data_IF_824044678749
#
_entry.id   IF_824044678749
#
_cell.length_a   1.000
_cell.length_b   1.000
_cell.length_c   1.000
_cell.angle_alpha   90.00
_cell.angle_beta   90.00
_cell.angle_gamma   90.00
#
_symmetry.space_group_name_H-M   'P 1'
#
loop_
_entity.id
_entity.type
_entity.pdbx_description
1 polymer ?
#
# COMPACT_ATOMS: atom_id res chain seq x y z
N UNK A 1 -28.70 4.22 40.65
CA UNK A 1 -28.70 2.64 40.27
C UNK A 1 -30.48 2.56 40.53
N UNK A 2 -31.17 1.63 39.20
CA UNK A 2 -32.34 1.31 39.08
C UNK A 2 -31.97 -0.75 39.05
N UNK A 3 -33.68 -0.71 39.98
CA UNK A 3 -33.25 -2.19 40.11
C UNK A 3 -34.59 -3.06 39.76
N UNK A 4 -35.27 -2.61 38.90
CA UNK A 4 -36.24 -3.13 38.15
C UNK A 4 -35.63 -3.90 37.24
N UNK A 5 -36.17 -5.77 37.57
CA UNK A 5 -36.22 -6.42 37.03
C UNK A 5 -35.84 -7.06 35.41
N UNK A 6 -34.82 -7.01 34.68
CA UNK A 6 -34.42 -7.38 32.94
C UNK A 6 -34.33 -5.64 33.08
N UNK A 7 -34.56 -4.51 33.42
CA UNK A 7 -34.24 -3.00 33.34
C UNK A 7 -32.90 -2.35 34.05
N UNK A 8 -32.08 -3.53 34.81
CA UNK A 8 -31.04 -3.13 36.17
C UNK A 8 -30.20 -2.12 35.16
N UNK A 9 -29.93 -0.83 35.68
CA UNK A 9 -28.90 -0.06 35.50
C UNK A 9 -28.18 0.82 36.20
N UNK A 10 -26.71 1.49 35.90
CA UNK A 10 -25.90 2.53 36.87
C UNK A 10 -26.14 3.33 35.76
N UNK A 11 -25.88 4.42 36.80
CA UNK A 11 -25.92 6.01 35.97
C UNK A 11 -24.94 6.60 36.60
N UNK A 12 -23.55 7.19 36.39
CA UNK A 12 -22.74 7.99 37.02
C UNK A 12 -22.54 9.06 36.16
N UNK A 13 -23.28 10.63 36.74
CA UNK A 13 -23.83 11.99 35.59
C UNK A 13 -23.13 13.12 36.52
N UNK A 14 -22.47 14.25 35.97
CA UNK A 14 -22.45 15.47 36.55
C UNK A 14 -22.74 16.04 34.89
N UNK A 15 -23.47 17.16 35.14
CA UNK A 15 -23.64 18.10 34.30
C UNK A 15 -22.91 19.05 33.50
N UNK A 16 -21.40 19.13 34.06
CA UNK A 16 -19.88 19.58 33.63
C UNK A 16 -19.76 19.01 32.52
N UNK A 17 -19.15 19.49 30.99
CA UNK A 17 -19.09 19.23 29.33
C UNK A 17 -19.98 18.55 29.15
N UNK A 18 -21.76 19.40 29.58
CA UNK A 18 -22.86 18.63 28.38
C UNK A 18 -23.79 17.49 29.37
N UNK A 19 -23.17 17.21 30.04
CA UNK A 19 -23.96 15.80 30.61
C UNK A 19 -22.54 14.55 30.61
N UNK A 20 -21.82 14.78 31.14
CA UNK A 20 -20.58 13.30 31.15
C UNK A 20 -20.99 12.40 32.11
N UNK A 21 -21.23 11.48 31.11
CA UNK A 21 -22.07 10.06 32.04
C UNK A 21 -21.34 8.56 31.85
N UNK A 22 -21.24 7.70 32.76
CA UNK A 22 -20.82 6.41 32.78
C UNK A 22 -22.08 5.89 32.54
N UNK A 23 -23.10 4.76 31.97
CA UNK A 23 -24.00 4.43 31.45
C UNK A 23 -23.80 2.84 31.65
N UNK A 24 -24.60 1.84 32.27
CA UNK A 24 -24.10 0.67 32.27
C UNK A 24 -25.73 -0.03 32.35
N UNK A 25 -26.00 -1.25 31.67
CA UNK A 25 -26.96 -2.20 32.07
C UNK A 25 -28.46 -1.67 30.83
N UNK A 26 -29.69 -1.23 31.21
CA UNK A 26 -30.59 -0.88 30.25
C UNK A 26 -30.66 0.70 30.21
N UNK A 27 -30.08 1.53 29.37
CA UNK A 27 -29.89 2.95 29.36
C UNK A 27 -31.02 3.62 28.77
N UNK A 28 -31.29 4.50 30.04
CA UNK A 28 -33.02 5.31 29.61
C UNK A 28 -33.17 6.79 29.34
N UNK A 29 -33.62 7.76 28.59
CA UNK A 29 -33.41 8.78 28.24
C UNK A 29 -34.25 9.83 29.68
N UNK A 30 -34.35 10.89 29.93
CA UNK A 30 -34.84 11.85 30.94
C UNK A 30 -36.28 11.53 31.25
N UNK A 31 -37.23 10.64 30.09
CA UNK A 31 -38.91 10.04 30.41
C UNK A 31 -38.92 8.54 30.41
N UNK A 32 -37.58 7.86 30.95
CA UNK A 32 -37.66 6.78 30.82
C UNK A 32 -37.67 5.71 29.83
N UNK A 33 -37.49 6.17 28.51
CA UNK A 33 -37.54 5.14 27.81
C UNK A 33 -35.99 5.02 27.07
N UNK A 34 -36.38 3.65 26.93
CA UNK A 34 -34.92 2.77 26.71
C UNK A 34 -34.52 3.47 25.34
N UNK A 35 -32.90 4.35 25.42
CA UNK A 35 -32.49 4.37 24.62
C UNK A 35 -31.49 3.31 24.19
N UNK A 36 -30.77 2.50 24.96
CA UNK A 36 -29.61 1.91 24.53
C UNK A 36 -29.37 0.65 25.40
N UNK A 37 -28.57 -0.36 25.19
CA UNK A 37 -28.11 -1.00 25.88
C UNK A 37 -26.58 -1.52 26.25
N UNK A 38 -26.06 -2.28 27.18
CA UNK A 38 -24.62 -2.44 27.35
C UNK A 38 -23.95 -0.91 28.11
N UNK A 39 -23.03 -0.28 27.71
CA UNK A 39 -22.49 0.28 28.41
C UNK A 39 -22.09 1.99 27.55
N UNK A 40 -22.14 2.81 28.22
CA UNK A 40 -22.27 4.19 27.49
C UNK A 40 -21.22 4.90 27.97
N UNK A 41 -20.06 5.73 27.43
CA UNK A 41 -19.30 6.47 28.01
C UNK A 41 -19.39 7.79 27.56
N UNK A 42 -19.78 9.05 27.63
CA UNK A 42 -20.44 9.56 26.81
C UNK A 42 -19.70 11.37 27.74
N UNK A 43 -19.42 12.41 26.85
CA UNK A 43 -19.21 13.69 27.12
C UNK A 43 -19.45 14.70 25.60
N UNK A 44 -19.94 15.97 25.83
CA UNK A 44 -19.73 16.84 25.17
C UNK A 44 -18.21 17.50 24.70
N UNK A 45 -16.93 17.27 26.17
CA UNK A 45 -16.03 17.75 26.21
C UNK A 45 -14.90 16.80 25.48
N UNK A 46 -13.58 16.52 25.94
CA UNK A 46 -13.29 15.77 25.99
C UNK A 46 -12.79 14.39 26.39
N UNK A 47 -13.25 13.22 25.40
CA UNK A 47 -12.46 12.25 25.96
C UNK A 47 -10.92 11.47 25.79
N UNK A 48 -10.69 10.66 26.98
CA UNK A 48 -9.46 9.98 26.47
C UNK A 48 -9.45 9.07 27.34
N UNK A 49 -9.29 7.81 26.36
CA UNK A 49 -8.84 6.17 26.90
C UNK A 49 -7.27 6.05 27.55
N UNK A 50 -6.92 5.91 28.02
CA UNK A 50 -5.27 5.43 28.21
C UNK A 50 -4.61 4.74 29.17
N UNK A 51 -3.95 3.22 28.60
CA UNK A 51 -3.74 2.36 29.25
C UNK A 51 -2.49 2.56 28.89
N UNK A 52 -1.25 2.95 30.26
CA UNK A 52 0.32 2.40 30.29
C UNK A 52 0.39 1.27 29.86
N UNK A 53 -0.01 0.67 29.63
CA UNK A 53 0.40 -1.26 29.55
C UNK A 53 -0.40 -1.74 28.22
N UNK A 54 -1.01 -0.59 27.39
CA UNK A 54 -1.22 -0.80 25.99
C UNK A 54 -3.16 -0.86 25.98
N UNK A 55 -3.43 -0.92 25.18
CA UNK A 55 -5.30 -0.74 25.35
C UNK A 55 -5.97 -2.22 24.22
N UNK A 56 -6.72 -2.85 24.94
CA UNK A 56 -7.71 -4.04 24.11
C UNK A 56 -9.10 -3.49 23.66
N UNK A 57 -9.86 -3.76 22.47
CA UNK A 57 -10.59 -3.03 22.34
C UNK A 57 -11.11 -3.91 21.59
N UNK A 58 -12.31 -4.48 22.11
CA UNK A 58 -12.64 -6.33 21.81
C UNK A 58 -14.36 -6.34 21.21
N UNK A 59 -14.65 -6.48 20.18
CA UNK A 59 -16.03 -6.91 19.99
C UNK A 59 -16.91 -8.65 19.76
N UNK A 60 -15.22 -9.61 20.58
CA UNK A 60 -15.20 -10.93 20.78
C UNK A 60 -15.92 -10.72 22.36
N UNK A 61 -17.31 -11.75 22.18
CA UNK A 61 -17.90 -11.92 23.08
C UNK A 61 -16.66 -12.78 24.17
N UNK A 62 -17.23 -12.66 25.67
CA UNK A 62 -17.04 -13.11 26.83
C UNK A 62 -18.14 -13.01 27.78
N UNK A 63 -18.86 -14.37 27.72
CA UNK A 63 -19.87 -14.23 28.44
C UNK A 63 -19.97 -14.08 30.05
N UNK A 64 -20.49 -13.45 30.84
CA UNK A 64 -20.44 -13.37 32.07
C UNK A 64 -19.59 -12.83 32.64
N UNK A 65 -18.32 -12.27 31.74
CA UNK A 65 -16.91 -11.77 32.16
C UNK A 65 -16.22 -13.41 33.05
N UNK A 66 -16.75 -14.69 32.24
CA UNK A 66 -15.86 -15.70 32.39
C UNK A 66 -14.69 -15.47 31.70
N UNK A 67 -13.57 -15.27 32.13
CA UNK A 67 -12.14 -15.50 31.42
C UNK A 67 -11.35 -14.05 32.35
N UNK A 68 -10.11 -13.83 31.38
CA UNK A 68 -9.15 -12.89 31.75
C UNK A 68 -9.70 -11.66 31.14
N UNK A 69 -9.11 -10.25 31.42
CA UNK A 69 -9.82 -8.89 31.46
C UNK A 69 -9.02 -8.96 29.86
N UNK A 70 -7.89 -9.36 29.77
CA UNK A 70 -7.25 -9.67 28.26
C UNK A 70 -7.49 -10.71 27.55
N UNK A 71 -8.42 -11.50 27.78
CA UNK A 71 -8.35 -12.88 26.62
C UNK A 71 -8.73 -12.18 25.48
N UNK A 72 -8.11 -12.33 24.73
CA UNK A 72 -7.50 -12.27 23.58
C UNK A 72 -7.50 -12.89 22.45
N UNK A 73 -7.45 -14.46 22.96
CA UNK A 73 -7.43 -15.42 21.52
C UNK A 73 -7.74 -15.43 20.72
N UNK A 74 -9.11 -15.14 20.26
CA UNK A 74 -9.35 -14.57 18.92
C UNK A 74 -8.73 -13.97 18.02
N UNK A 75 -8.40 -12.66 18.98
CA UNK A 75 -7.99 -11.83 17.83
C UNK A 75 -6.52 -12.26 17.49
N UNK A 76 -5.41 -12.95 18.58
CA UNK A 76 -4.09 -13.38 17.69
C UNK A 76 -4.49 -14.56 17.05
N UNK A 77 -5.50 -15.37 17.07
CA UNK A 77 -5.66 -16.15 15.90
C UNK A 77 -5.89 -15.92 14.85
N UNK A 78 -6.41 -14.92 14.60
CA UNK A 78 -6.29 -13.90 13.45
C UNK A 78 -5.75 -13.67 12.61
N UNK A 79 -4.51 -12.68 13.88
CA UNK A 79 -3.26 -12.26 13.47
C UNK A 79 -2.37 -13.53 12.69
N UNK A 80 -2.79 -14.43 13.82
CA UNK A 80 -1.35 -15.93 13.01
C UNK A 80 -2.10 -16.35 11.84
N UNK A 81 -3.44 -16.39 11.61
CA UNK A 81 -3.43 -17.01 10.14
C UNK A 81 -3.06 -15.73 9.32
N UNK A 82 -3.33 -14.51 9.52
CA UNK A 82 -2.81 -13.56 8.72
C UNK A 82 -1.12 -13.43 8.22
N UNK A 83 -0.38 -13.84 9.10
CA UNK A 83 0.79 -14.24 9.23
C UNK A 83 1.47 -15.43 8.21
N UNK A 84 0.41 -16.61 8.45
CA UNK A 84 0.64 -17.94 7.55
C UNK A 84 0.84 -17.38 6.23
N UNK A 85 -0.80 -16.97 6.04
CA UNK A 85 -0.41 -16.45 4.63
C UNK A 85 -0.05 -15.87 3.93
N UNK A 86 0.75 -14.57 4.60
CA UNK A 86 1.73 -14.08 4.18
C UNK A 86 3.01 -14.59 4.24
N UNK A 87 3.46 -15.08 4.93
CA UNK A 87 5.08 -16.38 5.13
C UNK A 87 4.73 -16.98 3.67
N UNK A 88 3.84 -17.63 3.16
CA UNK A 88 3.35 -18.50 1.83
C UNK A 88 3.80 -17.62 0.81
N UNK A 89 2.89 -16.38 0.56
CA UNK A 89 3.44 -15.33 -0.43
C UNK A 89 4.29 -14.67 -0.89
N UNK A 90 5.49 -14.50 0.96
CA UNK A 90 6.55 -13.81 0.65
C UNK A 90 7.60 -14.86 -0.06
N UNK A 91 7.72 -16.57 0.55
CA UNK A 91 8.86 -17.40 0.15
C UNK A 91 8.20 -17.40 -1.30
N UNK A 92 6.91 -17.64 -1.95
CA UNK A 92 6.71 -17.68 -3.37
C UNK A 92 7.62 -16.28 -4.31
N UNK A 93 7.49 -15.18 -3.54
CA UNK A 93 8.07 -13.76 -4.42
C UNK A 93 9.10 -14.34 -4.49
N UNK A 94 9.75 -14.88 -2.93
CA UNK A 94 11.12 -14.50 -2.84
C UNK A 94 11.78 -15.99 -3.82
N UNK A 95 11.18 -16.69 -4.17
CA UNK A 95 11.54 -18.24 -5.00
C UNK A 95 11.24 -17.51 -6.88
N UNK A 96 10.39 -16.26 -6.82
CA UNK A 96 10.10 -15.79 -8.19
C UNK A 96 11.29 -14.20 -8.40
N UNK A 97 12.06 -14.07 -7.26
CA UNK A 97 13.06 -13.01 -7.61
C UNK A 97 12.35 -11.77 -7.16
N UNK A 98 11.81 -11.74 -6.84
CA UNK A 98 11.27 -10.42 -6.29
C UNK A 98 10.94 -10.04 -4.44
N UNK A 99 11.18 -8.83 -3.94
CA UNK A 99 11.54 -8.96 -2.36
C UNK A 99 10.10 -9.32 -1.95
N UNK A 100 10.67 -10.22 -0.84
CA UNK A 100 9.88 -10.70 -0.02
C UNK A 100 8.90 -9.48 0.80
N UNK A 101 7.98 -9.99 1.51
CA UNK A 101 7.92 -9.06 2.61
C UNK A 101 8.74 -8.90 3.66
N UNK A 102 8.38 -8.20 4.84
CA UNK A 102 8.98 -8.09 6.45
C UNK A 102 7.92 -8.89 7.16
N UNK A 103 7.92 -10.37 7.10
CA UNK A 103 7.17 -11.38 7.84
C UNK A 103 8.05 -10.95 9.20
N UNK A 104 9.21 -11.36 8.99
CA UNK A 104 9.89 -11.27 10.87
C UNK A 104 9.42 -9.99 11.74
N UNK A 105 8.94 -9.31 11.19
CA UNK A 105 8.46 -7.71 11.68
C UNK A 105 7.36 -7.99 12.06
N UNK A 106 6.66 -8.23 11.43
CA UNK A 106 5.22 -8.99 12.03
C UNK A 106 4.88 -10.18 13.27
N UNK A 107 5.17 -11.14 12.71
CA UNK A 107 5.71 -12.02 13.98
C UNK A 107 6.29 -11.52 15.42
N UNK A 108 7.42 -10.71 15.54
CA UNK A 108 7.82 -9.72 16.49
C UNK A 108 7.00 -9.25 17.39
N UNK A 109 6.50 -8.38 16.37
CA UNK A 109 5.13 -7.42 16.76
C UNK A 109 3.89 -8.27 17.54
N UNK A 110 3.82 -9.42 17.17
CA UNK A 110 2.50 -10.14 17.16
C UNK A 110 2.96 -10.70 18.97
N UNK A 111 4.16 -11.80 18.97
CA UNK A 111 4.80 -12.28 20.24
C UNK A 111 5.37 -11.10 21.19
N UNK A 112 5.79 -10.37 20.74
CA UNK A 112 7.01 -9.30 21.38
C UNK A 112 5.94 -8.18 22.71
N UNK A 113 5.03 -7.66 21.79
CA UNK A 113 4.17 -6.18 21.95
C UNK A 113 2.62 -6.74 22.01
N UNK A 114 1.91 -7.31 21.36
CA UNK A 114 0.57 -8.21 21.41
C UNK A 114 0.24 -8.75 21.81
N UNK A 115 0.90 -9.75 22.03
CA UNK A 115 0.60 -10.48 23.16
C UNK A 115 0.72 -9.77 24.20
N UNK A 116 -0.74 -10.36 25.14
CA UNK A 116 -1.32 -10.25 26.64
C UNK A 116 -0.62 -8.88 26.20
N UNK A 117 -0.38 -7.92 25.84
CA UNK A 117 -0.30 -6.04 25.81
C UNK A 117 1.02 -6.02 26.62
N UNK A 118 2.31 -6.47 26.12
CA UNK A 118 3.11 -6.63 26.63
C UNK A 118 4.38 -5.54 26.67
N UNK A 119 4.06 -4.70 25.28
CA UNK A 119 4.08 -3.39 24.95
C UNK A 119 2.99 -2.41 25.62
N UNK A 120 3.42 -0.88 25.07
CA UNK A 120 2.48 -0.17 25.05
C UNK A 120 1.38 -0.14 23.45
N UNK A 121 0.35 -0.86 23.32
CA UNK A 121 -0.12 -1.08 22.01
C UNK A 121 -1.45 -1.02 22.01
N UNK A 122 -2.35 -0.78 20.93
CA UNK A 122 -3.24 -0.73 21.03
C UNK A 122 -4.20 -1.85 19.83
N UNK A 123 -4.44 -3.00 20.20
CA UNK A 123 -4.98 -3.81 19.71
C UNK A 123 -6.69 -3.82 19.44
N UNK A 124 -7.47 -3.75 18.31
CA UNK A 124 -8.57 -3.76 18.09
C UNK A 124 -9.53 -4.97 17.37
N UNK A 125 -9.96 -5.51 18.05
CA UNK A 125 -10.52 -6.91 17.44
C UNK A 125 -12.39 -7.03 17.28
N UNK A 126 -12.66 -7.34 16.45
CA UNK A 126 -14.17 -7.91 15.82
C UNK A 126 -14.44 -8.82 15.07
N UNK A 127 -15.17 -9.84 15.28
CA UNK A 127 -15.34 -11.30 14.33
C UNK A 127 -15.80 -10.69 13.07
N UNK A 128 -17.08 -9.57 13.24
CA UNK A 128 -17.66 -9.42 11.79
C UNK A 128 -17.33 -7.91 10.78
N UNK A 129 -15.71 -7.08 11.44
CA UNK A 129 -15.53 -6.29 10.92
C UNK A 129 -15.55 -5.19 11.69
N UNK A 130 -14.41 -4.63 10.96
CA UNK A 130 -14.18 -2.80 11.21
C UNK A 130 -14.42 -2.04 10.10
N UNK A 131 -15.26 -0.84 10.66
CA UNK A 131 -15.05 0.19 9.73
C UNK A 131 -14.46 1.46 10.34
N UNK A 132 -13.67 2.06 9.53
CA UNK A 132 -12.94 3.09 9.94
C UNK A 132 -13.14 4.34 8.74
N UNK A 133 -13.90 5.19 9.41
CA UNK A 133 -14.84 6.42 8.72
C UNK A 133 -14.55 7.61 8.90
N UNK A 134 -14.22 8.92 8.15
CA UNK A 134 -13.99 10.18 8.26
C UNK A 134 -14.63 11.03 6.93
N UNK A 135 -15.23 12.37 7.54
CA UNK A 135 -15.94 13.06 6.94
C UNK A 135 -14.89 13.76 6.51
N UNK A 136 -13.64 14.28 6.84
CA UNK A 136 -12.24 14.54 5.83
C UNK A 136 -11.18 13.80 5.49
N UNK A 137 -10.44 13.98 6.10
CA UNK A 137 -9.22 13.16 6.66
C UNK A 137 -8.94 11.88 6.96
N UNK A 138 -8.56 10.30 6.35
CA UNK A 138 -8.29 9.40 7.08
C UNK A 138 -6.94 9.64 7.24
N UNK A 139 -6.07 9.38 8.15
CA UNK A 139 -4.39 9.55 7.82
C UNK A 139 -3.90 7.59 8.99
N UNK A 140 -2.97 7.07 8.54
CA UNK A 140 -2.32 5.59 8.68
C UNK A 140 -0.74 6.21 8.54
N UNK A 141 -0.30 6.39 10.04
CA UNK A 141 1.10 6.80 9.67
C UNK A 141 2.24 5.86 11.02
N UNK A 142 2.93 5.31 10.61
CA UNK A 142 3.59 4.16 11.30
C UNK A 142 5.65 4.82 10.76
N UNK A 143 6.14 4.82 12.00
CA UNK A 143 7.56 5.10 12.06
C UNK A 143 8.34 4.10 10.80
N UNK A 144 8.30 2.78 11.32
CA UNK A 144 8.67 1.67 10.54
C UNK A 144 7.84 0.95 9.58
N UNK A 145 7.05 -0.17 10.13
CA UNK A 145 6.13 -0.66 8.88
C UNK A 145 4.75 -0.47 8.82
N UNK A 146 4.12 -0.31 8.04
CA UNK A 146 2.16 -0.09 7.64
C UNK A 146 2.37 -1.70 6.94
N UNK A 147 1.57 -2.62 7.50
CA UNK A 147 1.22 -4.05 6.71
C UNK A 147 -0.51 -3.95 6.93
N UNK A 148 -0.91 -4.16 5.11
CA UNK A 148 -1.85 -4.41 5.03
C UNK A 148 -2.61 -6.00 4.85
N UNK A 149 -2.73 -6.60 5.65
CA UNK A 149 -3.17 -7.95 5.32
C UNK A 149 -4.86 -8.10 4.68
N UNK A 150 -5.10 -9.19 4.04
CA UNK A 150 -5.94 -9.62 3.53
C UNK A 150 -6.27 -11.16 2.97
N UNK A 151 -6.91 -11.94 3.88
CA UNK A 151 -7.44 -13.16 3.33
C UNK A 151 -8.43 -13.40 2.14
N UNK A 152 -8.77 -12.47 1.70
CA UNK A 152 -9.71 -12.55 -0.29
C UNK A 152 -9.12 -11.43 -0.32
N UNK A 153 -10.00 -10.25 -1.03
CA UNK A 153 -9.28 -9.53 -1.64
C UNK A 153 -8.98 -8.33 -0.91
N UNK A 154 -7.98 -7.26 -1.62
CA UNK A 154 -7.97 -5.85 -1.08
C UNK A 154 -8.10 -4.76 -1.78
N UNK A 155 -9.28 -4.05 -1.83
CA UNK A 155 -9.69 -2.99 -2.59
C UNK A 155 -9.32 -1.65 -2.48
N UNK A 156 -8.64 -0.73 -3.20
CA UNK A 156 -8.27 0.32 -3.00
C UNK A 156 -8.67 1.33 -4.02
N UNK A 157 -9.31 1.73 -3.68
CA UNK A 157 -10.37 2.59 -4.96
C UNK A 157 -10.12 4.13 -4.61
N UNK A 158 -9.78 5.23 -5.29
CA UNK A 158 -9.60 6.57 -5.38
C UNK A 158 -10.23 7.28 -6.39
N UNK A 159 -11.07 8.41 -6.08
CA UNK A 159 -11.92 8.86 -7.51
C UNK A 159 -10.71 10.10 -8.15
N UNK A 160 -10.09 10.32 -7.54
CA UNK A 160 -9.02 11.55 -8.22
C UNK A 160 -7.67 11.10 -8.60
N UNK A 161 -6.75 10.89 -7.60
CA UNK A 161 -5.43 10.61 -7.96
C UNK A 161 -4.94 9.46 -6.68
N UNK A 162 -4.50 8.66 -7.40
CA UNK A 162 -3.00 7.68 -6.46
C UNK A 162 -2.00 7.77 -6.45
N UNK A 163 -1.43 8.15 -5.83
CA UNK A 163 0.09 8.34 -5.59
C UNK A 163 1.07 7.50 -4.95
N UNK A 164 2.09 6.98 -5.67
CA UNK A 164 2.81 6.02 -4.57
C UNK A 164 3.97 6.49 -4.66
N UNK A 165 4.64 6.89 -3.46
CA UNK A 165 5.95 8.07 -3.11
C UNK A 165 6.48 6.28 -2.58
N UNK A 166 7.82 5.83 -3.29
CA UNK A 166 8.65 4.80 -2.40
C UNK A 166 10.17 5.52 -2.35
N UNK A 167 10.92 5.24 -1.12
CA UNK A 167 11.80 5.82 -1.10
C UNK A 167 13.50 4.64 -1.09
N UNK A 168 13.03 3.41 -1.56
CA UNK A 168 14.35 2.67 -1.92
C UNK A 168 13.80 1.80 -2.88
N UNK A 169 12.84 0.95 -3.13
CA UNK A 169 12.05 -0.15 -4.22
C UNK A 169 10.94 -0.64 -3.79
N UNK A 170 10.04 -0.49 -5.09
CA UNK A 170 8.79 -1.40 -5.19
C UNK A 170 8.56 -2.74 -5.88
N UNK A 171 8.54 -3.51 -5.18
CA UNK A 171 7.85 -4.83 -5.72
C UNK A 171 6.67 -5.24 -5.56
N UNK A 172 5.92 -5.76 -7.07
CA UNK A 172 5.07 -6.27 -7.01
C UNK A 172 4.64 -7.76 -7.51
N UNK A 173 4.26 -8.54 -6.60
CA UNK A 173 4.31 -9.93 -7.51
C UNK A 173 2.94 -10.67 -7.17
N UNK A 174 2.40 -11.35 -8.19
CA UNK A 174 1.11 -12.32 -8.37
C UNK A 174 1.62 -13.74 -8.70
N UNK A 175 0.99 -14.68 -7.55
CA UNK A 175 1.11 -16.08 -8.17
C UNK A 175 0.52 -16.70 -8.95
N UNK A 176 -0.65 -16.40 -9.47
CA UNK A 176 -1.88 -16.96 -10.48
C UNK A 176 -1.97 -15.79 -11.56
N UNK A 177 -2.97 -14.98 -11.53
CA UNK A 177 -3.92 -14.13 -12.51
C UNK A 177 -2.71 -13.20 -13.54
N UNK A 178 -1.76 -12.99 -13.09
CA UNK A 178 -0.85 -11.74 -13.52
C UNK A 178 -1.28 -10.39 -13.09
N UNK A 179 -0.64 -10.07 -14.25
CA UNK A 179 -0.85 -8.30 -13.77
C UNK A 179 -1.31 -7.74 -14.84
N UNK A 180 -2.21 -7.05 -14.63
CA UNK A 180 -3.15 -5.83 -15.85
C UNK A 180 -2.55 -4.37 -14.89
N UNK A 181 -2.03 -3.95 -16.24
CA UNK A 181 -1.71 -2.30 -16.08
C UNK A 181 -2.57 -1.43 -17.69
N UNK A 182 -3.89 -0.94 -17.16
CA UNK A 182 -4.76 -0.36 -18.12
C UNK A 182 -5.17 0.86 -17.90
N UNK A 183 -5.02 2.37 -19.20
CA UNK A 183 -5.20 3.28 -18.84
C UNK A 183 -6.84 3.69 -19.97
N UNK A 184 -7.76 3.69 -19.57
CA UNK A 184 -8.64 3.78 -20.13
C UNK A 184 -8.40 5.14 -21.09
N UNK A 185 -8.23 6.12 -20.51
CA UNK A 185 -7.70 7.51 -21.25
C UNK A 185 -6.52 8.03 -20.82
N UNK A 186 -5.69 8.59 -20.94
CA UNK A 186 -4.01 9.53 -21.25
C UNK A 186 -3.01 8.35 -21.55
N UNK A 187 -1.96 8.68 -21.73
CA UNK A 187 -0.93 8.01 -21.91
C UNK A 187 -0.39 7.20 -20.91
N UNK A 188 0.43 5.87 -20.86
CA UNK A 188 1.09 4.80 -19.76
C UNK A 188 2.84 5.08 -20.21
N UNK A 189 3.19 6.00 -18.86
CA UNK A 189 4.61 5.77 -19.23
C UNK A 189 5.81 4.89 -18.12
N UNK A 190 6.42 4.31 -18.73
CA UNK A 190 6.89 3.12 -18.04
C UNK A 190 8.57 3.79 -18.22
N UNK A 191 9.55 4.11 -17.54
CA UNK A 191 10.47 4.58 -17.18
C UNK A 191 11.65 4.01 -16.10
N UNK A 192 12.99 3.67 -16.46
CA UNK A 192 14.19 3.43 -15.98
C UNK A 192 15.20 4.96 -15.92
N UNK A 193 14.76 5.95 -15.36
CA UNK A 193 15.43 7.26 -15.63
C UNK A 193 17.31 7.36 -14.76
N UNK A 194 17.66 5.98 -14.93
CA UNK A 194 19.29 6.46 -14.35
C UNK A 194 19.29 4.72 -14.28
N UNK A 195 18.95 3.76 -15.07
CA UNK A 195 19.54 2.17 -14.72
C UNK A 195 18.72 1.68 -15.59
N UNK A 196 18.55 0.13 -16.06
CA UNK A 196 17.89 -0.33 -17.04
C UNK A 196 16.66 -0.59 -16.83
N UNK A 197 16.03 -0.80 -18.19
CA UNK A 197 14.47 -1.00 -18.07
C UNK A 197 14.50 -3.05 -18.88
N UNK A 198 14.17 -3.86 -18.19
CA UNK A 198 13.99 -4.71 -18.44
C UNK A 198 12.25 -5.74 -18.94
N UNK A 199 12.47 -5.92 -19.90
CA UNK A 199 10.91 -6.41 -20.04
C UNK A 199 11.14 -8.18 -20.37
N UNK A 200 10.91 -9.15 -20.04
CA UNK A 200 11.02 -10.26 -20.09
C UNK A 200 9.77 -11.48 -20.16
N UNK A 201 9.54 -12.27 -21.29
CA UNK A 201 8.41 -13.16 -21.21
C UNK A 201 8.86 -14.77 -21.29
N UNK A 202 8.21 -15.85 -20.47
CA UNK A 202 8.70 -17.18 -21.16
C UNK A 202 7.92 -17.23 -22.23
N UNK A 203 6.87 -17.06 -22.98
CA UNK A 203 6.41 -16.94 -23.88
C UNK A 203 6.40 -15.96 -24.87
N UNK A 204 4.78 -15.50 -25.44
CA UNK A 204 5.14 -14.07 -26.37
C UNK A 204 5.64 -12.73 -25.86
N UNK A 205 6.25 -11.91 -26.37
CA UNK A 205 6.43 -10.37 -25.94
C UNK A 205 5.56 -9.97 -27.16
N UNK A 206 4.15 -9.51 -27.13
CA UNK A 206 3.72 -8.75 -28.00
C UNK A 206 4.04 -6.76 -28.04
N UNK A 207 4.60 -6.15 -28.99
CA UNK A 207 4.12 -4.82 -28.82
C UNK A 207 3.71 -4.30 -30.23
N UNK A 208 2.77 -3.97 -29.92
CA UNK A 208 1.12 -3.51 -31.43
C UNK A 208 0.57 -2.33 -30.99
N UNK A 209 0.93 -1.00 -32.00
CA UNK A 209 -0.02 -0.05 -32.25
C UNK A 209 -0.67 0.04 -33.24
N UNK A 210 -1.90 0.08 -32.74
CA UNK A 210 -3.30 -0.20 -33.49
C UNK A 210 -3.39 0.60 -34.89
N UNK A 211 -3.32 1.94 -34.42
CA UNK A 211 -3.32 3.19 -35.66
C UNK A 211 -2.15 4.12 -35.55
N UNK A 212 -1.38 3.73 -34.95
CA UNK A 212 -0.32 4.34 -35.24
C UNK A 212 1.02 3.61 -35.51
N UNK A 213 2.66 4.63 -35.01
CA UNK A 213 3.60 3.94 -34.92
C UNK A 213 3.70 2.71 -33.83
N UNK A 214 5.39 1.96 -34.15
CA UNK A 214 5.93 1.36 -33.55
C UNK A 214 7.48 1.97 -33.05
N UNK A 215 8.29 2.91 -32.16
CA UNK A 215 9.22 3.84 -31.99
C UNK A 215 9.96 2.94 -31.74
N UNK A 216 11.50 2.43 -31.97
CA UNK A 216 12.77 2.07 -31.21
C UNK A 216 13.27 2.80 -31.93
N UNK A 217 13.91 3.26 -30.67
CA UNK A 217 15.37 4.32 -30.73
C UNK A 217 15.99 4.03 -29.58
N UNK A 218 17.85 4.05 -29.76
CA UNK A 218 18.89 3.72 -29.11
C UNK A 218 19.82 4.87 -29.43
N UNK A 219 20.33 5.64 -28.30
CA UNK A 219 21.54 6.29 -28.86
C UNK A 219 22.76 5.52 -29.06
N UNK A 220 23.09 4.13 -29.20
CA UNK A 220 24.13 3.55 -28.96
C UNK A 220 24.27 2.42 -30.50
N UNK A 221 22.98 1.80 -30.18
CA UNK A 221 22.49 0.09 -30.55
C UNK A 221 21.16 -0.05 -30.58
N UNK A 222 20.74 -0.62 -31.63
CA UNK A 222 19.75 -1.83 -31.72
C UNK A 222 20.39 -2.90 -31.85
N UNK A 223 19.67 -4.30 -31.45
CA UNK A 223 19.76 -5.77 -31.68
C UNK A 223 18.64 -6.56 -31.86
N UNK A 224 18.02 -6.78 -33.30
CA UNK A 224 16.97 -7.89 -32.90
C UNK A 224 17.71 -9.25 -33.39
N UNK A 225 17.40 -10.22 -32.44
CA UNK A 225 17.85 -11.70 -32.36
C UNK A 225 16.53 -12.33 -32.32
N UNK A 226 16.38 -13.29 -33.30
CA UNK A 226 15.75 -14.65 -33.25
C UNK A 226 16.25 -15.57 -34.10
N UNK A 227 16.24 -16.79 -33.44
CA UNK A 227 16.74 -18.31 -33.86
C UNK A 227 18.55 -18.50 -34.44
N UNK A 228 19.38 -17.24 -34.22
CA UNK A 228 20.29 -17.47 -34.52
C UNK A 228 20.75 -16.38 -36.00
N UNK A 229 19.53 -16.02 -36.19
CA UNK A 229 19.55 -14.68 -37.48
C UNK A 229 19.88 -13.45 -36.53
N UNK A 230 19.53 -12.30 -37.13
CA UNK A 230 20.08 -10.71 -36.31
C UNK A 230 19.60 -9.81 -37.65
N UNK A 231 19.16 -8.50 -36.94
CA UNK A 231 19.48 -7.43 -37.49
C UNK A 231 20.47 -6.61 -36.24
N UNK A 232 21.18 -5.41 -36.37
CA UNK A 232 22.24 -4.80 -35.74
C UNK A 232 21.78 -3.63 -36.54
N UNK A 233 21.27 -2.29 -35.87
CA UNK A 233 21.81 -1.02 -36.31
C UNK A 233 22.47 -0.02 -35.53
N UNK A 234 24.03 0.91 -36.05
CA UNK A 234 24.38 0.98 -35.39
C UNK A 234 25.51 2.80 -35.62
N UNK A 235 26.36 3.20 -35.33
CA UNK A 235 26.92 4.31 -36.03
C UNK A 235 27.86 3.61 -37.29
N UNK A 236 28.09 2.26 -37.07
CA UNK A 236 29.09 1.81 -38.15
C UNK A 236 27.98 0.89 -39.35
N UNK A 237 26.79 1.21 -39.48
CA UNK A 237 26.27 0.69 -40.26
C UNK A 237 24.66 -0.11 -39.90
N UNK A 238 24.18 -0.80 -40.94
CA UNK A 238 23.19 -2.36 -40.69
C UNK A 238 23.80 -3.27 -41.36
N UNK A 239 23.73 -3.99 -40.13
CA UNK A 239 24.14 -5.64 -40.32
C UNK A 239 23.19 -6.49 -39.94
N UNK A 240 23.26 -7.24 -41.07
CA UNK A 240 21.69 -8.30 -41.38
C UNK A 240 22.72 -10.12 -41.20
N UNK A 241 22.34 -10.72 -40.81
CA UNK A 241 22.79 -12.19 -40.82
C UNK A 241 22.05 -13.51 -40.22
N UNK A 242 22.04 -14.04 -41.28
CA UNK A 242 21.73 -15.71 -41.10
C UNK A 242 22.30 -16.73 -41.78
N UNK A 243 22.08 -17.83 -40.99
CA UNK A 243 23.02 -19.00 -41.56
C UNK A 243 21.97 -19.78 -42.68
N UNK A 244 21.10 -19.29 -42.71
CA UNK A 244 20.10 -19.69 -43.92
C UNK A 244 20.06 -18.83 -45.29
N UNK A 245 18.79 -18.84 -46.33
CA UNK A 245 18.38 -18.02 -47.07
C UNK A 245 18.11 -16.71 -46.62
N UNK A 246 18.44 -15.77 -46.76
CA UNK A 246 17.65 -14.45 -46.99
C UNK A 246 17.50 -14.48 -47.60
N UNK A 247 15.72 -14.35 -47.99
CA UNK A 247 14.66 -14.02 -48.88
C UNK A 247 13.93 -12.57 -48.73
N UNK A 248 14.28 -11.59 -49.54
CA UNK A 248 14.08 -10.17 -49.58
C UNK A 248 12.80 -10.41 -50.91
N UNK A 249 11.79 -10.40 -50.87
CA UNK A 249 10.48 -10.09 -51.78
C UNK A 249 10.00 -8.89 -51.51
N UNK A 250 10.28 -8.07 -52.91
CA UNK A 250 9.89 -6.81 -53.07
C UNK A 250 9.44 -6.32 -54.94
N UNK A 251 8.76 -5.09 -55.04
CA UNK A 251 8.57 -4.65 -56.24
C UNK A 251 9.54 -4.33 -57.16
N UNK A 252 10.64 -3.67 -56.32
CA UNK A 252 11.50 -3.32 -56.65
C UNK A 252 12.78 -3.45 -55.55
N UNK A 253 14.08 -3.15 -55.90
CA UNK A 253 15.46 -2.85 -54.95
C UNK A 253 16.10 -1.68 -55.60
N UNK A 254 16.74 -0.93 -55.15
CA UNK A 254 17.34 0.45 -55.67
C UNK A 254 18.08 0.81 -54.59
N UNK A 255 19.39 0.93 -55.21
CA UNK A 255 20.25 1.11 -54.04
C UNK A 255 21.44 2.70 -53.76
N UNK A 256 20.55 3.85 -53.49
CA UNK A 256 20.92 5.26 -53.58
C UNK A 256 21.69 5.81 -53.04
N UNK A 257 22.25 6.74 -52.57
CA UNK A 257 23.87 6.89 -52.46
C UNK A 257 22.96 6.86 -50.44
N UNK A 258 24.25 7.28 -49.54
CA UNK A 258 23.80 6.97 -47.96
C UNK A 258 23.15 8.45 -47.66
N UNK A 259 22.15 7.84 -46.78
CA UNK A 259 21.27 8.80 -45.96
C UNK A 259 21.57 8.82 -44.26
N UNK A 260 21.12 9.72 -43.71
CA UNK A 260 21.43 9.62 -42.02
C UNK A 260 20.01 10.36 -41.96
N UNK A 261 19.26 10.12 -40.68
CA UNK A 261 18.43 10.98 -39.92
C UNK A 261 18.76 11.00 -38.12
N UNK A 262 18.83 12.18 -37.93
CA UNK A 262 19.79 12.44 -36.48
C UNK A 262 17.79 12.68 -35.63
N UNK A 263 17.35 11.40 -34.90
CA UNK A 263 16.47 11.60 -33.78
C UNK A 263 16.74 12.50 -32.29
N UNK A 264 16.12 13.37 -32.43
CA UNK A 264 16.58 13.96 -31.19
C UNK A 264 16.13 13.19 -29.67
N UNK A 265 16.95 12.66 -29.15
CA UNK A 265 16.41 11.54 -27.66
C UNK A 265 16.12 12.62 -26.40
N UNK A 266 14.95 12.32 -25.97
CA UNK A 266 14.32 12.69 -25.10
C UNK A 266 15.50 13.27 -23.68
N UNK A 267 15.90 13.81 -23.42
CA UNK A 267 17.07 13.87 -21.98
C UNK A 267 15.84 13.98 -20.49
N UNK A 268 16.34 12.79 -20.11
CA UNK A 268 15.93 12.12 -19.13
C UNK A 268 16.60 12.84 -17.56
N UNK A 269 15.70 13.11 -16.50
CA UNK A 269 16.57 14.15 -15.22
C UNK A 269 17.72 13.44 -14.99
N UNK A 270 18.58 14.16 -14.97
CA UNK A 270 20.01 13.70 -14.32
C UNK A 270 19.55 13.43 -12.53
N UNK A 271 20.49 12.20 -12.26
CA UNK A 271 20.08 12.35 -10.67
C UNK A 271 20.24 13.49 -9.85
N UNK A 272 18.74 12.78 -9.04
CA UNK A 272 18.78 14.37 -8.17
C UNK A 272 19.97 14.59 -7.41
N UNK A 273 20.75 16.09 -7.26
CA UNK A 273 21.40 16.13 -6.53
C UNK A 273 21.51 16.11 -4.58
N UNK A 274 21.98 14.97 -4.58
CA UNK A 274 21.36 15.04 -3.13
C UNK A 274 21.78 15.93 -2.77
N UNK A 275 22.78 16.64 -2.21
CA UNK A 275 23.61 18.13 -2.29
C UNK A 275 22.03 19.18 -1.99
N UNK A 276 21.68 19.46 -3.30
CA UNK A 276 20.62 20.30 -3.52
C UNK A 276 19.41 19.94 -2.31
N UNK A 277 19.18 18.80 -2.08
CA UNK A 277 18.02 17.97 -1.53
C UNK A 277 18.42 18.46 0.15
N UNK A 278 19.66 18.41 0.51
CA UNK A 278 19.90 18.27 1.80
C UNK A 278 19.77 20.26 2.23
N UNK A 279 20.51 20.97 0.94
CA UNK A 279 20.12 22.39 1.04
C UNK A 279 18.77 22.97 1.25
N UNK A 280 17.79 21.89 0.61
CA UNK A 280 16.52 22.84 0.37
C UNK A 280 15.86 21.88 2.19
N UNK A 281 16.24 21.44 2.02
CA UNK A 281 16.18 20.69 3.31
C UNK A 281 16.01 21.47 4.61
N UNK A 282 17.06 21.69 4.51
CA UNK A 282 18.02 22.90 5.21
C UNK A 282 17.09 24.12 5.61
N UNK A 283 16.77 24.74 4.36
CA UNK A 283 16.57 25.81 3.88
C UNK A 283 14.29 25.76 4.49
N UNK A 284 14.17 25.01 4.33
CA UNK A 284 12.55 24.39 5.29
C UNK A 284 12.77 24.43 6.50
N UNK A 285 13.73 24.40 7.45
CA UNK A 285 13.58 23.74 8.36
C UNK A 285 13.92 25.73 9.44
N UNK A 286 14.41 26.63 8.21
CA UNK A 286 14.44 28.00 8.43
C UNK A 286 13.18 29.08 8.65
N UNK A 287 11.92 28.10 8.42
CA UNK A 287 10.63 29.11 8.77
C UNK A 287 10.59 29.05 10.58
N UNK A 288 11.27 29.88 10.99
CA UNK A 288 11.13 30.06 12.49
C UNK A 288 9.54 30.81 13.15
N UNK A 289 8.99 30.08 13.99
CA UNK A 289 7.70 30.99 14.47
C UNK A 289 7.95 32.34 14.50
N UNK A 290 7.05 33.70 14.07
CA UNK A 290 6.29 35.33 14.40
C UNK A 290 5.52 35.07 15.44
N UNK A 291 6.45 34.94 16.77
CA UNK A 291 5.71 35.73 18.24
C UNK A 291 4.72 36.59 17.93
N UNK A 292 3.70 36.55 17.96
CA UNK A 292 2.45 37.79 18.29
C UNK A 292 3.13 37.59 19.89
N UNK A 293 3.19 39.16 19.86
CA UNK A 293 2.75 39.83 21.07
C UNK A 293 1.90 40.77 21.01
N UNK A 294 0.55 41.07 21.89
CA UNK A 294 0.03 41.78 22.32
C UNK A 294 -1.06 41.39 22.52
#
# INVERSE_FOLDING_TARGET
MEDLRGQEHVKLSTEYGGKSQLNLGHLVDAKKQKRGEGFELRTDGHGAIRGGKGVFISADEQPNAQGQVLDMQAALGRLQQAVEQLQGLSSEAQAALAEPADVQAQLSMQREQIEALQAQVILLSAPQGIALTSGQHLQLAAQDNLMLNAGGDANLSVVKRLFFGIGQGLSVFVRKLGIKLIANQGPVSVQAQNDQLELLARHELSITSTEDEVRITAKKKITLNGGGSYYILDASGIESGTAGDHKAKAARHEFNLPASEAIPLPELPGSVCKDCLKRARAAAQGIVLRETRA
#
